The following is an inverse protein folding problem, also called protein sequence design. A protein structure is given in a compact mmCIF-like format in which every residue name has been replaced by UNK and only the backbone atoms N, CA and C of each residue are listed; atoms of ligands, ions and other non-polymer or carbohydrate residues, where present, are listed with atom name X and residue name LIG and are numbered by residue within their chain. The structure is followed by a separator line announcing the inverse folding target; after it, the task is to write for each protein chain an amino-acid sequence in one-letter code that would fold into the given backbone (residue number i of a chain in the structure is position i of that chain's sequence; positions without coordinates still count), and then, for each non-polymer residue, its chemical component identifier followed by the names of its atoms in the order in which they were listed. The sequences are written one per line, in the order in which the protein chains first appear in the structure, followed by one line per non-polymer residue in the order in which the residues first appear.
data_IF_978782526249
#
_entry.id   IF_978782526249
#
_cell.length_a   1.000
_cell.length_b   1.000
_cell.length_c   1.000
_cell.angle_alpha   90.00
_cell.angle_beta   90.00
_cell.angle_gamma   90.00
#
_symmetry.space_group_name_H-M   'P 1'
#
loop_
_entity.id
_entity.type
_entity.pdbx_description
1 polymer ?
#
# COMPACT_ATOMS: atom_id res chain seq x y z
N UNK A 1 -34.77 24.53 -22.32
CA UNK A 1 -35.22 23.69 -23.27
C UNK A 1 -34.89 22.24 -22.10
N UNK A 2 -36.08 21.17 -21.80
CA UNK A 2 -36.21 20.00 -20.97
C UNK A 2 -36.27 18.51 -22.19
N UNK A 3 -35.48 17.71 -21.89
CA UNK A 3 -35.35 16.15 -22.30
C UNK A 3 -35.75 15.17 -21.10
N UNK A 4 -36.90 14.17 -21.69
CA UNK A 4 -36.48 12.99 -20.89
C UNK A 4 -35.88 12.18 -20.92
N UNK A 5 -34.82 11.66 -19.85
CA UNK A 5 -34.00 10.49 -20.17
C UNK A 5 -34.67 9.37 -20.88
N UNK A 6 -34.19 8.90 -21.50
CA UNK A 6 -34.94 7.64 -22.23
C UNK A 6 -34.40 6.27 -21.49
N UNK A 7 -33.97 6.64 -19.97
CA UNK A 7 -33.52 5.05 -19.22
C UNK A 7 -34.65 5.53 -17.70
N UNK A 8 -33.88 6.09 -17.27
CA UNK A 8 -34.41 6.61 -16.39
C UNK A 8 -36.17 7.34 -16.49
N UNK A 9 -36.20 7.56 -17.37
CA UNK A 9 -37.64 8.68 -17.88
C UNK A 9 -37.91 10.20 -16.81
N UNK A 10 -36.95 10.24 -15.97
CA UNK A 10 -37.03 12.07 -15.21
C UNK A 10 -36.51 12.80 -16.57
N UNK A 11 -37.11 13.68 -16.56
CA UNK A 11 -37.53 14.70 -17.41
C UNK A 11 -36.55 16.14 -16.77
N UNK A 12 -35.24 16.33 -17.37
CA UNK A 12 -33.79 16.71 -17.09
C UNK A 12 -33.23 18.70 -17.90
N UNK A 13 -33.29 19.63 -17.49
CA UNK A 13 -32.88 20.77 -18.23
C UNK A 13 -31.62 20.07 -19.59
N UNK A 14 -31.88 20.34 -20.88
CA UNK A 14 -31.05 19.74 -22.15
C UNK A 14 -29.67 20.26 -22.14
N UNK A 15 -29.03 20.04 -21.05
CA UNK A 15 -27.39 20.87 -20.75
C UNK A 15 -26.20 20.02 -21.23
N UNK A 16 -25.20 20.25 -20.90
CA UNK A 16 -24.05 19.50 -20.87
C UNK A 16 -23.77 18.52 -19.34
N UNK A 17 -24.08 18.88 -18.56
CA UNK A 17 -24.32 18.63 -17.45
C UNK A 17 -24.89 17.88 -17.25
N UNK A 18 -26.45 17.57 -17.64
CA UNK A 18 -27.14 16.48 -17.54
C UNK A 18 -26.98 15.35 -18.62
N UNK A 19 -26.80 15.89 -19.91
CA UNK A 19 -26.65 15.13 -21.03
C UNK A 19 -25.10 15.16 -22.16
N UNK A 20 -24.56 13.39 -22.04
CA UNK A 20 -23.52 13.76 -23.12
C UNK A 20 -24.17 14.35 -24.12
N UNK A 21 -22.81 15.33 -24.72
CA UNK A 21 -23.07 15.60 -25.74
C UNK A 21 -22.58 14.30 -26.95
N UNK A 22 -23.44 14.55 -28.29
CA UNK A 22 -23.54 13.34 -29.11
C UNK A 22 -23.90 13.86 -30.90
N UNK A 23 -22.36 14.48 -31.29
CA UNK A 23 -22.46 14.65 -32.36
C UNK A 23 -23.30 14.11 -34.01
N UNK A 24 -23.92 13.07 -33.60
CA UNK A 24 -24.97 13.16 -34.77
C UNK A 24 -26.29 12.46 -33.87
N UNK A 25 -26.76 13.11 -33.00
CA UNK A 25 -27.83 13.14 -32.54
C UNK A 25 -28.60 14.73 -33.18
N UNK A 26 -29.93 14.83 -33.31
CA UNK A 26 -30.88 15.79 -33.22
C UNK A 26 -30.87 16.96 -32.61
N UNK A 27 -30.71 16.40 -31.84
CA UNK A 27 -30.71 17.50 -30.27
C UNK A 27 -29.08 17.71 -29.70
N UNK A 28 -28.12 17.37 -30.32
CA UNK A 28 -26.34 17.07 -30.55
C UNK A 28 -26.03 16.51 -28.85
N UNK A 29 -26.83 15.85 -28.33
CA UNK A 29 -27.14 15.25 -27.08
C UNK A 29 -27.87 13.99 -27.21
N UNK A 30 -27.04 12.72 -26.23
CA UNK A 30 -27.57 11.40 -26.35
C UNK A 30 -28.87 11.37 -25.62
N UNK A 31 -29.37 10.34 -25.60
CA UNK A 31 -31.22 10.10 -25.01
C UNK A 31 -30.99 9.80 -24.26
N UNK A 32 -29.85 9.67 -23.14
CA UNK A 32 -29.56 9.04 -21.87
C UNK A 32 -29.10 9.69 -21.23
N UNK A 33 -29.25 10.40 -20.27
CA UNK A 33 -29.12 11.29 -18.82
C UNK A 33 -27.37 10.56 -18.25
N UNK A 34 -26.45 11.51 -17.90
CA UNK A 34 -25.05 11.30 -17.37
C UNK A 34 -25.00 9.93 -16.47
N UNK A 35 -26.20 10.31 -15.11
CA UNK A 35 -26.20 9.00 -14.36
C UNK A 35 -26.46 7.47 -14.99
N UNK A 36 -27.46 7.66 -16.06
CA UNK A 36 -27.95 6.55 -16.43
C UNK A 36 -26.96 6.03 -17.48
N UNK A 37 -25.65 7.03 -17.86
CA UNK A 37 -24.92 6.34 -19.14
C UNK A 37 -23.94 6.04 -18.14
N UNK A 38 -23.58 6.52 -17.04
CA UNK A 38 -22.00 6.05 -16.24
C UNK A 38 -22.59 4.78 -15.88
N UNK A 39 -23.80 4.03 -15.65
CA UNK A 39 -24.37 2.71 -14.56
C UNK A 39 -24.11 1.99 -16.03
N UNK A 40 -24.64 2.43 -17.46
CA UNK A 40 -24.51 1.56 -18.80
C UNK A 40 -22.91 1.34 -18.70
N UNK A 41 -22.25 2.42 -18.62
CA UNK A 41 -20.85 2.28 -19.11
C UNK A 41 -20.11 1.25 -18.06
N UNK A 42 -20.31 1.44 -16.62
CA UNK A 42 -19.94 0.56 -15.70
C UNK A 42 -20.36 -0.70 -15.99
N UNK A 43 -21.48 -1.12 -16.54
CA UNK A 43 -21.84 -2.87 -16.93
C UNK A 43 -21.07 -2.80 -18.18
N UNK A 44 -20.96 -2.18 -19.01
CA UNK A 44 -20.27 -2.23 -20.55
C UNK A 44 -19.10 -3.10 -19.87
N UNK A 45 -18.19 -1.67 -19.43
CA UNK A 45 -16.94 -2.30 -18.97
C UNK A 45 -16.87 -3.62 -18.36
N UNK A 46 -17.75 -4.11 -17.02
CA UNK A 46 -17.71 -5.19 -16.62
C UNK A 46 -17.84 -6.22 -17.49
N UNK A 47 -18.85 -6.26 -18.35
CA UNK A 47 -19.07 -7.37 -19.27
C UNK A 47 -17.58 -7.63 -20.54
N UNK A 48 -16.99 -6.59 -20.62
CA UNK A 48 -15.75 -7.00 -21.45
C UNK A 48 -14.79 -6.83 -20.60
N UNK A 49 -14.29 -6.66 -19.01
CA UNK A 49 -13.41 -6.50 -18.56
C UNK A 49 -12.13 -7.33 -18.89
N UNK A 50 -12.21 -8.45 -18.87
CA UNK A 50 -11.05 -9.93 -19.12
C UNK A 50 -10.79 -9.58 -20.11
N UNK A 51 -11.47 -9.23 -21.42
CA UNK A 51 -11.17 -8.56 -23.06
C UNK A 51 -10.57 -7.71 -23.14
N UNK A 52 -10.94 -6.92 -22.28
CA UNK A 52 -9.88 -5.24 -22.41
C UNK A 52 -8.99 -5.44 -21.58
N UNK A 53 -9.07 -6.24 -20.47
CA UNK A 53 -7.03 -6.45 -19.70
C UNK A 53 -6.39 -7.40 -20.56
N UNK A 54 -6.97 -8.41 -21.19
CA UNK A 54 -6.17 -9.52 -22.09
C UNK A 54 -5.81 -8.84 -23.46
N UNK A 55 -6.63 -7.71 -24.08
CA UNK A 55 -5.60 -7.37 -24.60
C UNK A 55 -4.67 -5.95 -24.18
N UNK A 56 -4.95 -5.51 -23.32
CA UNK A 56 -3.48 -4.58 -22.95
C UNK A 56 -2.51 -5.35 -22.43
N UNK A 57 -2.44 -6.29 -22.52
CA UNK A 57 -1.56 -7.19 -21.78
C UNK A 57 -0.59 -7.47 -23.21
N UNK A 58 -1.48 -7.75 -24.35
CA UNK A 58 -0.88 -8.02 -25.72
C UNK A 58 -0.48 -7.25 -25.96
N UNK A 59 -0.91 -5.92 -26.15
CA UNK A 59 -0.67 -5.06 -26.56
C UNK A 59 1.03 -4.48 -25.82
N UNK A 60 0.85 -4.36 -24.28
CA UNK A 60 2.04 -3.95 -24.00
C UNK A 60 3.19 -5.00 -23.94
N UNK A 61 2.54 -6.21 -24.40
CA UNK A 61 3.66 -7.71 -24.53
C UNK A 61 4.23 -6.93 -26.09
N UNK A 62 3.47 -6.65 -26.91
CA UNK A 62 4.12 -5.97 -28.50
C UNK A 62 4.92 -4.91 -28.20
N UNK A 63 4.63 -4.15 -27.52
CA UNK A 63 5.68 -2.94 -27.65
C UNK A 63 6.48 -2.82 -26.12
N UNK A 64 6.91 -3.44 -25.17
CA UNK A 64 7.31 -3.90 -24.14
C UNK A 64 9.17 -3.24 -24.13
N UNK A 65 9.83 -3.52 -25.41
CA UNK A 65 10.76 -3.13 -25.96
C UNK A 65 10.83 -1.81 -26.10
N UNK A 66 10.06 -1.18 -27.02
CA UNK A 66 9.54 0.16 -27.22
C UNK A 66 9.50 1.13 -25.77
N UNK A 67 8.72 0.81 -25.12
CA UNK A 67 8.38 1.30 -23.54
C UNK A 67 9.68 1.49 -22.73
N UNK A 68 10.37 0.59 -22.97
CA UNK A 68 11.80 0.18 -22.19
C UNK A 68 12.64 1.06 -22.77
N UNK A 69 12.67 1.56 -24.21
CA UNK A 69 13.58 2.56 -24.38
C UNK A 69 13.48 3.57 -24.06
N UNK A 70 12.14 4.33 -24.87
CA UNK A 70 11.23 5.25 -24.31
C UNK A 70 11.66 5.34 -22.62
N UNK A 71 11.53 4.85 -21.77
CA UNK A 71 11.48 5.03 -20.86
C UNK A 71 13.20 5.42 -19.90
N UNK A 72 14.00 4.99 -20.81
CA UNK A 72 15.30 4.57 -20.55
C UNK A 72 15.68 6.30 -21.64
N UNK A 73 15.46 6.77 -22.44
CA UNK A 73 15.49 8.02 -23.05
C UNK A 73 14.81 9.20 -21.88
N UNK A 74 13.70 9.10 -21.54
CA UNK A 74 13.00 9.60 -20.87
C UNK A 74 13.99 10.30 -19.39
N UNK A 75 14.04 9.05 -18.90
CA UNK A 75 15.08 8.86 -17.62
C UNK A 75 16.16 9.87 -17.43
N UNK A 76 17.06 9.78 -18.87
CA UNK A 76 18.37 10.25 -18.92
C UNK A 76 18.35 11.51 -19.22
N UNK A 77 16.96 12.07 -19.96
CA UNK A 77 16.58 13.26 -20.31
C UNK A 77 15.65 14.40 -19.10
N UNK A 78 15.48 13.52 -18.40
CA UNK A 78 14.77 13.96 -17.23
C UNK A 78 15.26 13.62 -16.22
N UNK A 79 16.70 13.77 -15.93
CA UNK A 79 17.42 12.50 -14.17
C UNK A 79 17.25 13.73 -13.27
N UNK A 80 17.27 14.89 -13.19
CA UNK A 80 17.03 15.47 -12.47
C UNK A 80 15.61 15.97 -11.46
N UNK A 81 14.69 16.02 -12.76
CA UNK A 81 12.96 15.75 -12.49
C UNK A 81 12.70 14.30 -11.56
N UNK A 82 13.63 13.28 -12.06
CA UNK A 82 13.08 11.86 -11.86
C UNK A 82 14.06 11.91 -10.41
N UNK A 83 14.87 12.16 -10.27
CA UNK A 83 15.83 12.51 -8.73
C UNK A 83 15.07 12.72 -7.62
N UNK A 84 14.30 14.81 -8.00
CA UNK A 84 13.82 15.18 -7.05
C UNK A 84 12.66 15.00 -6.72
N UNK A 85 11.85 13.82 -7.57
CA UNK A 85 10.56 13.55 -7.45
C UNK A 85 10.79 12.09 -6.73
N UNK A 86 11.34 11.35 -6.96
CA UNK A 86 11.82 9.90 -6.17
C UNK A 86 12.43 10.66 -4.60
N UNK A 87 13.32 11.76 -4.30
CA UNK A 87 13.33 12.18 -3.52
C UNK A 87 12.29 12.80 -2.37
N UNK A 88 11.31 13.46 -2.73
CA UNK A 88 9.94 14.32 -2.70
C UNK A 88 9.25 13.06 -1.70
N UNK A 89 9.06 11.98 -2.87
CA UNK A 89 8.04 10.51 -2.82
C UNK A 89 9.08 9.80 -1.22
N UNK A 90 9.87 9.54 -0.90
CA UNK A 90 10.90 9.48 0.09
C UNK A 90 10.34 10.04 1.25
N UNK A 91 10.73 11.45 1.14
CA UNK A 91 10.20 12.63 2.38
C UNK A 91 8.87 12.44 2.80
N UNK A 92 7.96 12.25 1.62
CA UNK A 92 6.08 12.47 2.05
C UNK A 92 5.77 10.61 2.28
N UNK A 93 6.73 10.12 2.44
CA UNK A 93 6.40 8.48 2.40
C UNK A 93 7.65 7.87 3.25
N UNK A 94 7.65 7.91 4.15
CA UNK A 94 8.81 7.68 5.28
C UNK A 94 8.52 6.03 5.67
N UNK A 95 7.16 5.70 6.00
CA UNK A 95 6.67 4.40 6.22
C UNK A 95 6.75 3.51 5.25
N UNK A 96 6.63 4.02 4.04
CA UNK A 96 6.01 2.78 2.91
C UNK A 96 7.75 3.21 2.62
N UNK A 97 9.04 3.80 2.22
CA UNK A 97 10.44 3.47 2.17
C UNK A 97 10.85 2.62 3.27
N UNK A 98 10.65 2.69 4.52
CA UNK A 98 10.98 1.49 5.27
C UNK A 98 10.12 0.29 5.29
N UNK A 99 8.78 0.20 4.88
CA UNK A 99 8.08 -1.62 4.40
C UNK A 99 9.28 -1.95 3.47
N UNK A 100 9.41 -0.91 2.04
CA UNK A 100 10.26 -1.42 0.61
C UNK A 100 11.67 -1.93 1.24
N UNK A 101 12.14 -1.63 1.93
CA UNK A 101 13.70 -1.66 2.99
C UNK A 101 13.81 -2.71 3.58
N UNK A 102 12.62 -2.88 4.05
CA UNK A 102 12.53 -4.36 5.13
C UNK A 102 12.18 -5.42 3.68
N UNK A 103 10.94 -5.19 3.12
CA UNK A 103 10.60 -6.54 1.94
C UNK A 103 11.87 -6.60 1.35
N UNK A 104 13.21 -5.96 0.71
CA UNK A 104 14.21 -5.69 0.12
C UNK A 104 15.20 -6.38 0.96
N UNK A 105 15.26 -6.48 1.69
CA UNK A 105 16.32 -6.62 2.74
C UNK A 105 16.23 -8.34 3.57
N UNK A 106 15.02 -8.67 3.90
CA UNK A 106 13.93 -9.97 3.65
C UNK A 106 14.36 -10.48 2.46
N UNK A 107 14.16 -10.66 1.20
CA UNK A 107 14.16 -11.01 -0.03
C UNK A 107 15.52 -11.69 0.08
N UNK A 108 16.71 -10.59 0.29
CA UNK A 108 17.98 -10.86 0.01
C UNK A 108 18.62 -11.88 0.66
N UNK A 109 18.02 -12.23 2.17
CA UNK A 109 18.37 -12.99 2.72
C UNK A 109 17.62 -15.20 3.06
N UNK A 110 16.85 -14.14 1.57
CA UNK A 110 15.37 -15.59 0.83
C UNK A 110 14.76 -15.65 2.45
N UNK A 111 14.23 -14.80 2.56
CA UNK A 111 13.02 -14.81 3.76
C UNK A 111 11.68 -14.53 2.62
N UNK A 112 10.20 -14.52 3.18
CA UNK A 112 9.34 -14.47 2.58
C UNK A 112 8.60 -13.03 2.96
N UNK A 113 8.04 -12.57 1.86
CA UNK A 113 7.60 -10.73 2.40
C UNK A 113 6.11 -10.92 2.07
N UNK A 114 5.53 -11.79 3.19
CA UNK A 114 3.96 -11.80 3.09
C UNK A 114 3.07 -10.98 3.80
N UNK A 115 4.04 -10.14 4.91
CA UNK A 115 3.16 -9.28 5.65
C UNK A 115 1.97 -7.83 4.83
N UNK A 116 1.17 -8.23 4.87
CA UNK A 116 -0.28 -7.20 4.12
C UNK A 116 -0.62 -5.90 5.38
N UNK A 117 -1.15 -5.32 4.50
CA UNK A 117 -1.56 -4.14 5.36
C UNK A 117 -2.75 -3.83 6.46
N UNK A 118 -3.19 -4.79 6.27
CA UNK A 118 -4.67 -5.60 7.09
C UNK A 118 -3.74 -5.99 8.21
N UNK A 119 -2.92 -7.22 7.90
CA UNK A 119 -2.06 -7.93 9.02
C UNK A 119 -1.51 -6.97 9.88
N UNK A 120 -0.67 -6.07 9.55
CA UNK A 120 -0.36 -5.11 9.95
C UNK A 120 -1.01 -4.53 11.18
N UNK A 121 -1.95 -4.22 10.80
CA UNK A 121 -3.25 -3.19 11.52
C UNK A 121 -3.89 -4.33 12.59
N UNK A 122 -3.91 -5.57 12.27
CA UNK A 122 -4.54 -6.59 13.07
C UNK A 122 -3.20 -6.64 14.40
N UNK A 123 -1.96 -6.35 13.71
CA UNK A 123 -0.72 -6.97 14.59
C UNK A 123 -0.82 -5.89 15.38
N UNK A 124 -0.65 -4.29 15.20
CA UNK A 124 -0.97 -3.08 15.96
C UNK A 124 -1.91 -3.09 16.86
N UNK A 125 -3.50 -3.27 16.76
CA UNK A 125 -4.41 -4.21 17.08
C UNK A 125 -3.88 -5.27 18.89
N UNK A 126 -3.44 -5.96 18.29
CA UNK A 126 -2.76 -7.17 19.14
C UNK A 126 -1.88 -6.73 20.01
N UNK A 127 -1.08 -5.52 19.83
CA UNK A 127 -0.09 -4.88 20.97
C UNK A 127 -0.80 -3.63 21.65
N UNK A 128 -1.78 -3.59 21.44
CA UNK A 128 -2.20 -1.85 21.55
C UNK A 128 -1.71 -0.45 21.43
N UNK A 129 -1.48 -0.48 20.23
CA UNK A 129 -0.59 0.11 19.20
C UNK A 129 0.98 0.66 20.22
N UNK A 130 0.85 -0.35 20.78
CA UNK A 130 2.24 0.05 21.49
C UNK A 130 3.81 -1.13 20.93
N UNK A 131 4.88 -0.33 21.45
CA UNK A 131 5.93 -1.37 20.95
C UNK A 131 6.16 -2.67 22.33
N UNK A 132 5.82 -3.33 21.32
CA UNK A 132 5.74 -5.11 22.10
C UNK A 132 6.80 -5.35 23.00
N UNK A 133 7.84 -4.45 23.06
CA UNK A 133 9.30 -4.73 23.90
C UNK A 133 9.16 -3.36 25.37
N UNK A 134 9.29 -2.51 25.38
CA UNK A 134 9.03 -1.86 26.18
C UNK A 134 7.85 -1.55 26.97
N UNK A 135 6.64 -1.40 26.14
CA UNK A 135 4.85 -1.00 26.23
C UNK A 135 4.81 0.57 25.72
N UNK A 136 6.21 1.20 25.26
CA UNK A 136 5.74 2.54 25.02
C UNK A 136 4.78 2.97 23.99
N UNK A 137 3.68 3.68 24.16
CA UNK A 137 2.89 3.73 23.19
C UNK A 137 3.07 4.02 21.95
N UNK A 138 2.51 4.12 20.70
CA UNK A 138 2.94 4.89 19.30
C UNK A 138 2.82 6.35 19.50
N UNK A 139 1.45 7.00 20.46
CA UNK A 139 1.72 8.61 20.24
C UNK A 139 3.20 9.05 21.30
N UNK A 140 3.55 8.38 22.22
CA UNK A 140 4.84 8.73 23.02
C UNK A 140 5.47 8.30 22.21
N UNK A 141 6.02 7.40 21.14
CA UNK A 141 6.77 6.94 20.19
C UNK A 141 7.02 8.30 19.21
N UNK A 142 5.75 9.07 19.05
CA UNK A 142 5.68 10.05 18.05
C UNK A 142 6.22 11.18 18.41
N UNK A 143 5.22 11.61 19.34
CA UNK A 143 5.96 12.67 20.09
C UNK A 143 7.41 12.81 20.36
N UNK A 144 8.35 11.54 20.81
CA UNK A 144 9.67 11.77 21.53
C UNK A 144 10.33 11.94 19.69
N UNK A 145 9.88 11.23 19.09
CA UNK A 145 10.83 10.71 18.03
C UNK A 145 10.57 11.48 16.63
N UNK A 146 9.09 11.94 16.34
CA UNK A 146 8.09 12.41 15.78
C UNK A 146 8.29 11.23 14.23
N UNK A 147 8.06 9.86 14.59
CA UNK A 147 7.65 8.79 13.36
C UNK A 147 6.87 7.76 14.18
N UNK A 148 5.96 6.63 13.70
CA UNK A 148 5.57 5.90 13.64
C UNK A 148 6.37 4.59 14.27
N UNK A 149 5.94 3.55 15.53
CA UNK A 149 6.71 2.41 15.88
C UNK A 149 7.04 1.74 14.09
N UNK A 150 8.32 1.41 14.56
CA UNK A 150 9.30 0.02 13.52
C UNK A 150 8.16 -1.36 13.68
N UNK A 151 8.18 -1.81 11.82
CA UNK A 151 7.83 -3.65 11.30
C UNK A 151 9.28 -3.57 12.25
N UNK A 152 9.38 -4.68 13.26
CA UNK A 152 10.80 -4.72 13.83
C UNK A 152 10.56 -6.71 13.77
N UNK A 153 11.37 -7.42 13.23
CA UNK A 153 11.71 -8.61 12.90
C UNK A 153 11.97 -9.33 14.54
N UNK A 154 11.14 -10.27 14.95
CA UNK A 154 11.12 -11.15 15.90
C UNK A 154 12.53 -12.21 15.90
N UNK A 155 12.79 -12.55 14.94
CA UNK A 155 13.59 -13.55 14.11
C UNK A 155 14.47 -12.81 12.68
N UNK A 156 15.58 -12.43 13.22
CA UNK A 156 16.61 -11.72 12.38
C UNK A 156 16.65 -12.17 10.60
N UNK A 157 16.68 -11.32 10.01
CA UNK A 157 16.94 -11.82 8.81
C UNK A 157 17.69 -12.29 8.32
N UNK A 158 18.74 -12.51 8.63
CA UNK A 158 20.31 -13.03 8.46
C UNK A 158 19.45 -14.00 8.96
N UNK A 159 18.71 -14.79 10.25
CA UNK A 159 18.36 -16.38 9.99
C UNK A 159 17.49 -16.46 8.84
N UNK A 160 16.99 -15.88 7.92
CA UNK A 160 15.71 -15.92 7.04
C UNK A 160 14.67 -15.61 7.87
N UNK A 161 14.69 -14.82 8.66
CA UNK A 161 13.07 -14.35 9.41
C UNK A 161 12.49 -13.59 8.41
N UNK A 162 10.99 -13.98 8.48
CA UNK A 162 10.27 -13.68 7.22
C UNK A 162 9.76 -11.94 7.79
N UNK A 163 9.37 -11.29 6.98
CA UNK A 163 8.31 -10.03 7.01
C UNK A 163 6.84 -10.80 6.75
N UNK A 164 6.64 -11.39 7.87
CA UNK A 164 5.03 -12.04 7.89
C UNK A 164 4.47 -11.32 8.64
N UNK A 165 3.37 -11.54 9.35
CA UNK A 165 2.46 -11.38 10.74
C UNK A 165 3.35 -11.88 11.80
N UNK A 166 3.46 -13.26 11.76
CA UNK A 166 3.64 -13.62 13.75
C UNK A 166 5.18 -13.43 13.69
N UNK A 167 6.17 -12.94 12.50
CA UNK A 167 7.49 -12.07 12.49
C UNK A 167 7.90 -10.92 12.95
N UNK A 168 6.77 -10.31 12.42
CA UNK A 168 7.15 -8.58 12.35
C UNK A 168 6.09 -7.82 13.66
N UNK A 169 6.59 -7.61 14.79
CA UNK A 169 5.99 -6.72 15.81
C UNK A 169 6.42 -4.81 15.57
N UNK A 170 5.47 -4.58 16.69
CA UNK A 170 5.52 -2.94 16.52
C UNK A 170 6.80 -3.01 17.66
N UNK A 171 8.00 -2.23 17.11
CA UNK A 171 9.00 -1.63 18.07
C UNK A 171 8.93 -0.34 18.13
N UNK A 172 9.23 0.84 19.31
CA UNK A 172 9.56 1.45 19.16
C UNK A 172 11.62 2.07 18.81
N UNK A 173 11.82 3.22 18.46
CA UNK A 173 13.16 3.54 17.89
C UNK A 173 14.63 3.13 18.95
N UNK A 174 14.30 3.02 20.17
CA UNK A 174 15.24 2.81 21.07
C UNK A 174 15.84 1.37 21.66
N UNK A 175 13.83 0.25 21.43
CA UNK A 175 13.85 -1.23 21.09
C UNK A 175 14.65 -1.86 20.05
N UNK A 176 14.24 -1.16 19.08
CA UNK A 176 14.66 -1.54 17.33
C UNK A 176 16.11 -1.32 17.43
N UNK A 177 16.68 -0.37 17.87
CA UNK A 177 18.28 0.04 17.63
C UNK A 177 19.10 -0.81 18.56
N UNK A 178 18.47 -0.95 20.13
CA UNK A 178 19.10 -1.90 20.95
C UNK A 178 19.12 -3.50 20.40
N UNK A 179 17.82 -3.99 20.17
CA UNK A 179 17.93 -5.44 19.21
C UNK A 179 18.57 -5.19 18.22
N UNK A 180 18.53 -4.97 16.94
CA UNK A 180 19.36 -4.87 16.48
C UNK A 180 20.25 -6.20 15.35
N UNK A 181 19.21 -6.77 15.31
CA UNK A 181 19.45 -8.65 14.70
C UNK A 181 19.76 -9.68 15.51
N UNK A 182 19.63 -8.81 17.13
CA UNK A 182 20.36 -9.90 17.81
C UNK A 182 19.12 -11.25 17.95
N UNK A 183 19.53 -12.22 18.51
CA UNK A 183 18.30 -12.89 19.12
C UNK A 183 17.42 -13.04 19.94
N UNK A 184 16.33 -12.83 19.52
CA UNK A 184 14.87 -12.12 21.03
C UNK A 184 15.19 -12.70 22.18
N UNK A 185 15.31 -14.21 22.18
CA UNK A 185 15.26 -14.81 23.32
C UNK A 185 16.30 -14.74 24.25
N UNK A 186 17.77 -14.57 23.57
CA UNK A 186 18.59 -13.91 24.61
C UNK A 186 18.50 -12.30 24.74
N UNK A 187 18.62 -11.57 23.76
CA UNK A 187 18.42 -10.07 23.80
C UNK A 187 17.44 -9.62 25.44
N UNK A 188 16.13 -10.18 25.01
CA UNK A 188 14.92 -9.81 25.67
C UNK A 188 14.94 -10.04 26.66
N UNK A 189 15.72 -11.51 27.42
CA UNK A 189 15.71 -11.59 29.22
C UNK A 189 16.99 -11.02 29.73
N UNK A 190 17.80 -9.83 28.83
CA UNK A 190 18.80 -9.56 29.23
C UNK A 190 18.49 -7.81 28.75
N UNK A 191 17.77 -7.24 28.40
CA UNK A 191 17.12 -5.83 28.10
C UNK A 191 16.65 -5.15 29.46
N UNK A 192 17.14 -4.22 29.34
CA UNK A 192 16.27 -3.14 30.62
C UNK A 192 14.70 -3.48 31.25
N UNK A 193 14.52 -3.10 29.96
CA UNK A 193 12.71 -3.12 29.57
C UNK A 193 11.96 -4.06 29.88
N UNK A 194 12.95 -5.50 30.28
CA UNK A 194 12.21 -7.02 30.04
C UNK A 194 11.03 -7.09 31.28
N UNK A 195 10.00 -7.89 30.62
CA UNK A 195 8.50 -8.34 31.40
C UNK A 195 8.43 -9.59 30.62
N UNK A 196 8.21 -10.48 31.46
CA UNK A 196 7.89 -11.73 30.69
C UNK A 196 6.65 -11.98 30.67
N UNK A 197 5.69 -11.11 31.07
CA UNK A 197 4.27 -10.92 30.13
C UNK A 197 4.54 -10.43 28.92
N UNK A 198 5.06 -9.68 28.66
CA UNK A 198 5.38 -9.32 27.08
C UNK A 198 6.45 -10.61 26.20
N UNK A 199 7.51 -10.90 26.96
CA UNK A 199 7.58 -12.07 26.79
C UNK A 199 6.35 -13.07 25.93
N UNK A 200 5.68 -13.64 26.70
CA UNK A 200 5.04 -14.47 26.48
C UNK A 200 3.85 -13.91 25.26
N UNK A 201 3.56 -12.72 25.96
CA UNK A 201 2.70 -12.08 24.18
C UNK A 201 3.37 -12.49 22.91
N UNK A 202 4.74 -12.02 23.11
CA UNK A 202 5.12 -11.93 22.01
C UNK A 202 5.25 -13.61 21.35
N UNK A 203 5.66 -14.27 22.05
CA UNK A 203 5.55 -15.87 21.70
C UNK A 203 4.38 -16.73 21.86
N UNK A 204 3.14 -16.16 21.92
CA UNK A 204 2.20 -16.50 21.71
C UNK A 204 1.97 -15.76 20.34
N UNK A 205 2.03 -14.81 20.19
CA UNK A 205 2.01 -14.30 18.82
C UNK A 205 2.84 -14.79 17.40
N UNK A 206 3.50 -15.27 18.07
CA UNK A 206 4.52 -16.12 16.94
C UNK A 206 4.17 -17.51 16.43
N UNK A 207 3.31 -18.08 17.58
CA UNK A 207 2.58 -19.16 17.25
C UNK A 207 1.03 -18.84 16.13
N UNK A 208 1.03 -17.96 16.05
CA UNK A 208 -0.24 -17.60 15.45
C UNK A 208 -1.59 -17.56 16.38
N UNK A 209 -1.64 -16.90 17.18
CA UNK A 209 -2.68 -16.21 18.40
C UNK A 209 -3.52 -15.73 17.44
#
# INVERSE_FOLDING_TARGET
MYKKCSTCGIKKELTTDNFPARRNSKSGFDGRCKDCRKVYDKIRYEKNREKLIAKGKEYYRKHIEERRKYGREYYAQNTDKCKSSSKKWDTDNPIQRRIINEKSRTKKYGGDTTLTKEEWECTLDYFEHSCAYCGMTGDEHFDLFNERLHHEHIMPVDNAGAYSKNNVVPACRPCNCSKAGRDFSLWYKNFKYYSSTREARILEYMEGG
#
